data_IF_289105871993
#
_entry.id   IF_289105871993
#
_cell.length_a   1.000
_cell.length_b   1.000
_cell.length_c   1.000
_cell.angle_alpha   90.00
_cell.angle_beta   90.00
_cell.angle_gamma   90.00
#
_symmetry.space_group_name_H-M   'P 1'
#
loop_
_entity.id
_entity.type
_entity.pdbx_description
1 polymer ?
#
# COMPACT_ATOMS: atom_id res chain seq x y z
N UNK A 1 7.86 -32.54 1.43
CA UNK A 1 8.89 -31.35 1.34
C UNK A 1 8.61 -30.28 0.58
N UNK A 2 7.75 -30.25 -0.66
CA UNK A 2 7.99 -29.19 -1.41
C UNK A 2 6.64 -28.35 -1.19
N UNK A 3 5.57 -28.67 -0.25
CA UNK A 3 5.06 -27.53 -0.09
C UNK A 3 5.34 -27.01 1.42
N UNK A 4 6.47 -27.40 2.33
CA UNK A 4 7.08 -26.80 3.55
C UNK A 4 7.60 -25.56 2.75
N UNK A 5 8.35 -25.93 1.65
CA UNK A 5 9.59 -24.92 1.03
C UNK A 5 9.02 -23.94 0.34
N UNK A 6 7.64 -23.73 -0.07
CA UNK A 6 6.84 -22.86 -0.83
C UNK A 6 6.23 -22.12 0.34
N UNK A 7 5.98 -22.62 1.24
CA UNK A 7 4.99 -22.14 2.34
C UNK A 7 6.20 -21.06 2.97
N UNK A 8 7.38 -21.75 3.82
CA UNK A 8 8.25 -21.09 3.89
C UNK A 8 8.88 -19.89 3.38
N UNK A 9 9.33 -20.19 2.01
CA UNK A 9 9.77 -18.80 0.58
C UNK A 9 8.53 -17.56 0.82
N UNK A 10 6.79 -18.07 1.19
CA UNK A 10 6.08 -17.02 0.73
C UNK A 10 6.29 -16.49 2.63
N UNK A 11 6.17 -17.59 3.39
CA UNK A 11 6.66 -17.13 4.92
C UNK A 11 7.56 -15.78 4.86
N UNK A 12 8.50 -15.99 4.55
CA UNK A 12 9.83 -14.95 4.05
C UNK A 12 9.52 -13.61 3.09
N UNK A 13 8.91 -13.91 2.30
CA UNK A 13 8.63 -12.59 1.40
C UNK A 13 7.44 -11.96 1.70
N UNK A 14 6.85 -12.40 2.34
CA UNK A 14 5.56 -11.68 3.23
C UNK A 14 5.75 -11.18 4.96
N UNK A 15 7.11 -11.08 5.35
CA UNK A 15 7.67 -10.60 6.55
C UNK A 15 8.59 -9.32 5.34
N UNK A 16 8.70 -9.28 4.32
CA UNK A 16 9.59 -8.37 3.88
C UNK A 16 8.49 -7.14 3.13
N UNK A 17 7.49 -7.02 3.95
CA UNK A 17 6.17 -6.26 3.68
C UNK A 17 7.13 -4.34 3.58
N UNK A 18 6.67 -3.88 3.42
CA UNK A 18 5.75 -3.54 1.95
C UNK A 18 6.48 -3.91 0.54
N UNK A 19 7.50 -5.27 0.42
CA UNK A 19 7.97 -4.88 -0.54
C UNK A 19 9.66 -4.23 -1.45
N UNK A 20 10.49 -4.64 -1.49
CA UNK A 20 11.59 -3.76 -2.31
C UNK A 20 10.56 -3.26 -3.49
N UNK A 21 10.76 -1.57 -3.99
CA UNK A 21 11.00 -0.91 -4.75
C UNK A 21 11.66 -0.43 -5.47
N UNK A 22 12.14 -0.24 -6.66
CA UNK A 22 13.40 0.28 -7.29
C UNK A 22 13.03 1.73 -6.75
N UNK A 23 14.46 2.28 -7.40
CA UNK A 23 14.68 3.64 -6.99
C UNK A 23 14.26 4.52 -8.19
N UNK A 24 13.64 5.68 -8.34
CA UNK A 24 13.04 6.22 -9.83
C UNK A 24 12.12 5.81 -10.31
N UNK A 25 11.95 6.09 -11.66
CA UNK A 25 11.03 5.70 -12.06
C UNK A 25 10.85 4.35 -12.85
N UNK A 26 9.90 3.47 -13.02
CA UNK A 26 10.61 2.34 -14.23
C UNK A 26 8.75 2.04 -14.61
N UNK A 27 9.03 0.72 -15.65
CA UNK A 27 8.25 0.67 -16.56
C UNK A 27 8.25 -1.13 -16.43
N UNK A 28 7.10 -1.26 -16.02
CA UNK A 28 6.68 -3.21 -15.43
C UNK A 28 6.10 -3.89 -17.26
N UNK A 29 7.14 -4.17 -17.69
CA UNK A 29 6.48 -4.78 -18.85
C UNK A 29 7.26 -6.33 -19.44
N UNK A 30 6.28 -7.36 -19.56
CA UNK A 30 5.91 -8.62 -20.17
C UNK A 30 7.19 -9.28 -19.18
N UNK A 31 6.63 -9.32 -17.43
CA UNK A 31 7.44 -9.59 -16.81
C UNK A 31 8.99 -9.02 -16.42
N UNK A 32 9.02 -8.01 -17.31
CA UNK A 32 10.36 -7.60 -16.80
C UNK A 32 10.56 -5.98 -16.18
N UNK A 33 11.44 -5.42 -15.51
CA UNK A 33 11.08 -3.92 -15.40
C UNK A 33 12.27 -3.28 -15.79
N UNK A 34 12.00 -2.39 -17.02
CA UNK A 34 13.09 -1.46 -17.30
C UNK A 34 12.80 0.17 -16.35
N UNK A 35 14.23 0.54 -16.21
CA UNK A 35 14.42 1.41 -15.34
C UNK A 35 14.10 2.94 -16.53
N UNK A 36 13.48 4.23 -16.18
CA UNK A 36 12.76 4.86 -16.59
C UNK A 36 13.95 6.01 -15.83
N UNK A 37 14.74 6.86 -17.40
CA UNK A 37 15.67 7.65 -16.60
C UNK A 37 14.85 9.04 -16.72
N UNK A 38 15.37 10.28 -16.67
CA UNK A 38 14.70 11.48 -16.97
C UNK A 38 14.67 11.76 -18.47
N UNK A 39 15.37 11.22 -19.17
CA UNK A 39 15.18 11.20 -20.54
C UNK A 39 13.80 10.93 -21.41
N UNK A 40 14.02 9.80 -20.87
CA UNK A 40 12.61 8.69 -20.80
C UNK A 40 11.25 9.48 -20.52
N UNK A 41 11.26 10.12 -19.68
CA UNK A 41 10.23 10.93 -18.78
C UNK A 41 9.76 12.09 -19.42
N UNK A 42 11.04 12.76 -20.13
CA UNK A 42 10.73 13.80 -20.81
C UNK A 42 9.99 13.25 -22.24
N UNK A 43 10.10 12.48 -22.59
CA UNK A 43 9.66 11.33 -23.66
C UNK A 43 8.58 11.29 -23.67
N UNK A 44 7.87 10.84 -22.54
CA UNK A 44 6.58 10.50 -22.12
C UNK A 44 5.52 11.63 -21.86
N UNK A 45 6.51 13.13 -21.94
CA UNK A 45 5.68 14.10 -21.25
C UNK A 45 5.01 14.68 -22.19
N UNK A 46 4.40 14.23 -23.20
CA UNK A 46 3.41 14.71 -24.21
C UNK A 46 2.00 13.48 -23.36
N UNK A 47 1.88 13.67 -22.10
CA UNK A 47 0.96 12.72 -21.80
C UNK A 47 -0.52 12.16 -22.25
N UNK A 48 -1.10 13.75 -23.01
CA UNK A 48 -2.05 13.55 -24.09
C UNK A 48 -1.69 12.69 -25.44
N UNK A 49 -0.50 12.71 -25.45
CA UNK A 49 -0.42 11.96 -26.84
C UNK A 49 0.63 10.56 -26.86
N UNK A 50 1.20 10.34 -25.73
CA UNK A 50 1.95 9.08 -25.04
C UNK A 50 1.26 8.08 -24.79
N UNK A 51 1.38 6.84 -25.55
CA UNK A 51 0.35 5.74 -25.16
C UNK A 51 0.55 4.93 -24.07
N UNK A 52 1.61 5.33 -23.01
CA UNK A 52 2.30 4.72 -21.87
C UNK A 52 0.95 5.05 -21.38
N UNK A 53 0.63 6.92 -21.06
CA UNK A 53 0.41 6.99 -20.09
C UNK A 53 -0.68 7.29 -20.34
N UNK A 54 -1.17 7.70 -21.73
CA UNK A 54 -2.92 7.96 -22.19
C UNK A 54 -4.08 6.78 -22.07
N UNK A 55 -4.70 8.23 -21.18
CA UNK A 55 -5.87 7.24 -20.61
C UNK A 55 -6.03 6.17 -19.64
N UNK A 56 -4.96 6.10 -19.02
CA UNK A 56 -4.33 5.59 -17.47
C UNK A 56 -4.43 6.41 -16.26
N UNK A 57 -5.35 5.96 -14.97
CA UNK A 57 -5.92 6.68 -14.13
C UNK A 57 -4.42 6.69 -13.34
N UNK A 58 -4.27 7.35 -12.38
CA UNK A 58 -2.84 7.63 -11.61
C UNK A 58 -3.66 7.36 -10.48
N UNK A 59 -2.92 6.51 -9.65
CA UNK A 59 -3.00 6.10 -8.17
C UNK A 59 -1.54 6.06 -7.73
N UNK A 60 -1.51 6.47 -6.19
CA UNK A 60 -0.80 6.64 -5.20
C UNK A 60 -0.47 5.59 -4.57
N UNK A 61 0.56 4.92 -4.66
CA UNK A 61 0.95 3.45 -3.96
C UNK A 61 2.01 3.90 -2.43
N UNK A 62 1.10 3.58 -1.82
CA UNK A 62 1.80 4.04 -0.53
C UNK A 62 2.16 2.78 0.23
N UNK A 63 1.85 1.28 -0.03
CA UNK A 63 2.55 0.58 0.21
C UNK A 63 2.80 -0.49 -0.82
N UNK A 64 2.83 -2.10 -0.39
CA UNK A 64 3.36 -2.47 -1.74
C UNK A 64 3.14 -2.77 -3.00
N UNK A 65 1.98 -1.50 -3.27
CA UNK A 65 1.43 -1.79 -4.73
C UNK A 65 2.85 -0.83 -5.59
N UNK A 66 3.72 -0.51 -4.47
CA UNK A 66 4.90 0.31 -5.54
C UNK A 66 5.74 -0.53 -5.75
N UNK A 67 5.92 -1.75 -5.36
CA UNK A 67 7.36 -2.71 -5.76
C UNK A 67 6.26 -3.81 -7.07
N UNK A 68 7.20 -4.26 -7.81
CA UNK A 68 7.20 -4.91 -8.91
C UNK A 68 6.74 -6.15 -8.72
N UNK A 69 7.15 -6.67 -8.07
CA UNK A 69 6.62 -7.76 -7.13
C UNK A 69 5.13 -8.38 -7.27
N UNK A 70 4.64 -6.88 -6.25
CA UNK A 70 3.35 -7.10 -6.10
C UNK A 70 2.59 -6.63 -7.11
N UNK A 71 2.74 -5.77 -8.29
CA UNK A 71 2.23 -5.44 -9.42
C UNK A 71 1.96 -7.06 -10.63
N UNK A 72 2.97 -7.55 -10.77
CA UNK A 72 3.17 -8.64 -11.23
C UNK A 72 2.30 -10.38 -10.75
N UNK A 73 2.21 -9.64 -9.34
CA UNK A 73 1.01 -10.76 -8.64
C UNK A 73 -0.02 -10.68 -9.43
N UNK A 74 -0.46 -9.18 -9.06
CA UNK A 74 -2.23 -8.96 -9.53
C UNK A 74 -1.92 -8.68 -10.59
N UNK A 75 -1.46 -8.59 -11.74
CA UNK A 75 -1.61 -8.08 -13.40
C UNK A 75 -1.06 -9.33 -13.81
N UNK A 76 -0.95 -9.83 -13.46
CA UNK A 76 0.13 -11.22 -14.29
C UNK A 76 1.52 -10.32 -14.83
N UNK A 77 2.04 -11.44 -15.78
CA UNK A 77 3.12 -11.58 -16.58
C UNK A 77 3.20 -10.05 -17.65
N UNK A 78 2.17 -10.36 -18.13
CA UNK A 78 2.00 -9.60 -19.88
C UNK A 78 1.62 -8.06 -19.53
N UNK A 79 1.30 -7.89 -18.02
CA UNK A 79 0.46 -6.31 -17.95
C UNK A 79 1.88 -5.45 -18.28
N UNK A 80 1.33 -4.37 -18.83
CA UNK A 80 2.31 -3.35 -18.93
C UNK A 80 1.95 -2.37 -17.79
N UNK A 81 2.46 -1.78 -16.95
CA UNK A 81 2.01 -0.91 -15.67
C UNK A 81 3.64 -0.13 -15.80
N UNK A 82 3.21 1.58 -16.40
CA UNK A 82 3.95 2.41 -15.95
C UNK A 82 4.27 3.31 -14.14
N UNK A 83 5.57 3.18 -13.93
CA UNK A 83 5.21 3.56 -12.24
C UNK A 83 6.41 4.69 -12.17
N UNK A 84 5.89 5.88 -11.83
CA UNK A 84 6.58 7.13 -11.61
C UNK A 84 6.55 7.60 -10.31
N UNK A 85 8.14 8.11 -9.70
CA UNK A 85 8.21 8.70 -8.71
C UNK A 85 7.34 10.17 -8.27
N UNK A 86 6.71 9.87 -6.61
CA UNK A 86 6.11 10.97 -6.22
C UNK A 86 6.99 11.63 -5.04
N UNK A 87 5.98 12.91 -4.49
CA UNK A 87 6.22 13.34 -3.08
C UNK A 87 4.93 13.18 -2.72
N UNK A 88 4.19 12.70 -1.44
CA UNK A 88 3.33 12.96 -0.81
C UNK A 88 3.45 14.28 0.44
N UNK A 89 3.11 15.33 0.36
CA UNK A 89 3.19 16.59 1.78
C UNK A 89 1.93 16.55 2.54
N UNK A 90 2.59 16.47 3.66
CA UNK A 90 1.56 16.99 4.83
C UNK A 90 1.16 15.66 5.57
N UNK A 91 1.65 14.19 4.67
CA UNK A 91 1.37 13.35 5.19
C UNK A 91 2.68 11.56 5.49
N UNK A 92 2.36 10.92 6.56
CA UNK A 92 3.75 9.65 6.59
C UNK A 92 2.51 8.91 6.19
N UNK A 93 3.50 7.76 5.87
CA UNK A 93 2.86 6.45 5.57
C UNK A 93 2.81 5.51 7.34
N UNK A 94 2.24 5.03 7.65
CA UNK A 94 1.61 4.50 8.87
C UNK A 94 0.82 3.22 8.86
N UNK A 95 1.42 2.15 9.85
CA UNK A 95 0.41 1.21 9.75
C UNK A 95 -1.14 1.24 9.90
N UNK A 96 -2.10 0.43 9.69
CA UNK A 96 -3.33 0.10 9.68
C UNK A 96 -3.53 -0.30 10.81
N UNK A 97 -4.99 -0.23 11.51
CA UNK A 97 -5.43 -1.33 12.04
C UNK A 97 -6.16 -2.30 11.81
N UNK A 98 -5.15 -3.45 10.98
CA UNK A 98 -5.46 -4.57 9.94
C UNK A 98 -4.65 -5.18 9.99
N UNK A 99 -4.76 -6.27 9.72
CA UNK A 99 -3.97 -7.51 9.49
C UNK A 99 -4.79 -8.02 8.08
N UNK A 100 -3.82 -8.08 7.05
CA UNK A 100 -3.81 -8.43 5.50
C UNK A 100 -4.09 -9.89 5.72
N UNK A 101 -4.64 -10.24 4.75
CA UNK A 101 -4.87 -12.01 4.26
C UNK A 101 -3.54 -12.91 4.35
N UNK A 102 -2.30 -12.56 3.67
CA UNK A 102 -1.11 -12.39 3.75
C UNK A 102 -0.87 -12.27 5.58
N UNK A 103 -0.99 -11.93 6.28
CA UNK A 103 -0.22 -12.04 7.62
C UNK A 103 0.12 -10.92 7.96
N UNK A 104 0.49 -9.68 7.37
CA UNK A 104 0.86 -8.40 7.23
C UNK A 104 0.40 -7.34 7.66
N UNK A 105 0.54 -6.51 8.41
CA UNK A 105 0.02 -5.24 9.11
C UNK A 105 0.67 -4.16 8.25
N UNK A 106 -0.65 -3.96 7.08
CA UNK A 106 -0.99 -3.22 5.67
C UNK A 106 -0.70 -1.77 6.48
N UNK A 107 -0.74 -0.59 5.43
CA UNK A 107 -0.18 0.76 5.53
C UNK A 107 -1.00 1.48 4.92
N UNK A 108 -1.16 2.60 5.48
CA UNK A 108 -1.97 3.70 4.54
C UNK A 108 -1.51 5.20 4.94
N UNK A 109 -1.28 6.12 3.96
CA UNK A 109 -1.49 7.12 4.48
C UNK A 109 -2.09 8.10 5.78
N UNK A 110 -1.50 9.11 6.37
CA UNK A 110 -2.15 9.68 7.36
C UNK A 110 -1.72 10.96 7.43
N UNK A 111 -2.47 11.95 7.89
CA UNK A 111 -1.60 13.61 7.83
C UNK A 111 -0.52 13.68 9.11
N UNK A 112 0.55 14.37 8.79
CA UNK A 112 1.95 14.89 9.21
C UNK A 112 1.77 16.04 8.77
N UNK A 113 1.65 17.29 9.72
CA UNK A 113 2.19 18.18 8.97
C UNK A 113 3.70 18.54 9.15
N UNK A 114 3.92 19.19 7.79
CA UNK A 114 5.68 19.38 7.27
C UNK A 114 6.40 17.62 6.86
N UNK A 115 5.63 16.98 6.90
CA UNK A 115 6.08 15.14 6.39
C UNK A 115 6.44 15.44 4.96
N UNK A 116 7.19 15.22 4.78
CA UNK A 116 7.05 14.85 3.05
C UNK A 116 7.83 13.12 2.58
N UNK A 117 6.80 12.63 2.71
CA UNK A 117 6.81 11.23 2.45
C UNK A 117 7.59 10.84 0.80
N UNK A 118 7.92 10.10 0.58
CA UNK A 118 8.93 9.26 -0.94
C UNK A 118 7.87 8.00 -1.43
N UNK A 119 7.09 8.43 -2.52
CA UNK A 119 6.11 7.42 -3.09
C UNK A 119 6.41 6.86 -4.49
N UNK A 120 5.31 6.66 -4.94
CA UNK A 120 5.41 6.62 -6.40
C UNK A 120 3.82 6.49 -6.63
N UNK A 121 3.93 7.01 -8.32
CA UNK A 121 2.34 6.75 -8.70
C UNK A 121 2.38 5.21 -9.27
N UNK A 122 1.41 4.57 -9.87
CA UNK A 122 0.83 3.13 -10.66
C UNK A 122 0.19 4.05 -11.16
N UNK A 123 -0.03 3.82 -12.72
CA UNK A 123 -0.40 3.99 -13.93
C UNK A 123 -1.28 3.01 -14.75
N UNK A 124 -2.50 2.85 -14.20
CA UNK A 124 -3.70 2.09 -14.33
C UNK A 124 -4.43 2.16 -15.43
N UNK A 125 -4.71 1.22 -16.45
CA UNK A 125 -5.83 1.15 -17.07
C UNK A 125 -7.38 1.26 -16.86
N UNK A 126 -8.49 1.24 -17.35
CA UNK A 126 -9.31 0.75 -17.25
C UNK A 126 -9.54 -0.65 -15.85
N UNK A 127 -9.40 -1.66 -16.82
CA UNK A 127 -8.95 -3.16 -16.39
C UNK A 127 -8.02 -3.54 -15.08
N UNK A 128 -6.95 -2.91 -15.34
CA UNK A 128 -5.98 -2.93 -14.12
C UNK A 128 -6.56 -2.14 -12.73
N UNK A 129 -7.69 -0.79 -13.11
CA UNK A 129 -7.67 0.05 -11.94
C UNK A 129 -9.06 -0.86 -11.34
N UNK A 130 -10.01 -1.43 -11.66
CA UNK A 130 -10.83 -2.28 -11.65
C UNK A 130 -10.74 -3.59 -10.53
N UNK A 131 -9.15 -4.05 -11.12
CA UNK A 131 -8.75 -5.48 -10.59
C UNK A 131 -7.95 -4.65 -9.43
N UNK A 132 -7.65 -3.45 -9.28
CA UNK A 132 -6.95 -2.65 -7.96
C UNK A 132 -8.03 -2.36 -6.91
N UNK A 133 -9.10 -2.54 -7.36
CA UNK A 133 -10.49 -1.89 -6.51
C UNK A 133 -10.40 -2.86 -5.86
N UNK A 134 -11.03 -4.51 -6.45
CA UNK A 134 -11.07 -5.68 -6.12
C UNK A 134 -10.16 -6.21 -4.99
N UNK A 135 -8.72 -5.86 -4.97
CA UNK A 135 -7.65 -6.72 -4.05
C UNK A 135 -7.31 -5.97 -3.45
N UNK A 136 -8.05 -4.10 -3.36
CA UNK A 136 -7.57 -3.78 -1.78
C UNK A 136 -9.04 -3.45 -1.18
N UNK A 137 -9.96 -4.59 -1.53
CA UNK A 137 -10.82 -4.15 -1.04
C UNK A 137 -11.87 -3.02 -0.62
N UNK A 138 -12.44 -2.26 -1.43
CA UNK A 138 -13.04 -1.33 -1.55
C UNK A 138 -14.21 -1.35 -0.76
N UNK A 139 -14.70 -0.31 -0.03
CA UNK A 139 -15.64 -0.60 1.06
C UNK A 139 -16.02 -1.07 2.00
N UNK A 140 -14.71 -2.46 2.26
CA UNK A 140 -14.33 -3.04 3.55
C UNK A 140 -12.91 -2.65 4.13
N UNK A 141 -12.07 -2.68 3.41
CA UNK A 141 -10.94 -2.62 4.11
C UNK A 141 -10.12 -1.08 3.85
N UNK A 142 -10.85 -0.48 2.33
CA UNK A 142 -9.54 1.06 1.94
C UNK A 142 -11.37 1.51 1.44
N UNK A 143 -11.33 2.75 1.23
CA UNK A 143 -11.98 3.66 0.37
C UNK A 143 -10.88 4.08 -0.59
N UNK A 144 -11.81 4.45 -1.95
CA UNK A 144 -10.85 4.90 -2.92
C UNK A 144 -11.14 6.74 -3.22
N UNK A 145 -9.76 7.13 -3.16
CA UNK A 145 -9.90 8.63 -2.77
C UNK A 145 -8.94 9.43 -3.52
N UNK A 146 -9.59 10.81 -3.90
CA UNK A 146 -8.79 11.66 -4.50
C UNK A 146 -7.86 12.59 -3.62
N UNK A 147 -6.52 12.25 -3.95
CA UNK A 147 -5.78 12.84 -2.88
C UNK A 147 -4.94 14.14 -3.38
N UNK A 148 -4.58 14.87 -1.93
CA UNK A 148 -4.32 16.40 -2.06
C UNK A 148 -2.75 16.51 -1.87
N UNK A 149 -1.87 17.15 -2.27
CA UNK A 149 -0.35 17.73 -1.69
C UNK A 149 0.17 16.30 -2.85
N UNK A 150 0.28 15.88 -3.64
CA UNK A 150 0.62 14.53 -4.46
C UNK A 150 1.64 15.83 -5.11
N UNK A 151 2.69 15.71 -5.23
CA UNK A 151 4.18 16.33 -6.20
C UNK A 151 4.63 14.88 -6.52
N UNK A 152 4.37 14.91 -8.57
CA UNK A 152 5.11 13.98 -8.80
C UNK A 152 6.13 14.20 -9.96
N UNK A 153 6.67 13.50 -10.41
CA UNK A 153 8.25 13.94 -11.59
C UNK A 153 7.89 14.64 -12.32
N UNK A 154 6.61 14.31 -13.43
CA UNK A 154 6.52 14.75 -14.21
C UNK A 154 5.92 16.08 -14.26
N UNK A 155 6.63 16.92 -15.55
CA UNK A 155 7.08 18.42 -15.15
C UNK A 155 5.40 18.86 -16.10
N UNK A 156 4.42 17.96 -16.34
CA UNK A 156 2.96 18.42 -16.90
C UNK A 156 2.05 18.13 -15.66
N UNK A 157 0.69 18.70 -15.83
CA UNK A 157 -0.36 18.63 -15.48
C UNK A 157 -0.92 16.76 -15.49
N UNK A 158 -1.03 16.16 -14.32
CA UNK A 158 -1.37 15.20 -14.52
C UNK A 158 -2.81 14.88 -14.24
N UNK A 159 -3.38 15.90 -14.10
CA UNK A 159 -5.09 15.46 -13.55
C UNK A 159 -5.02 15.23 -11.75
N UNK A 160 -5.81 14.75 -11.37
CA UNK A 160 -5.95 14.33 -10.25
C UNK A 160 -5.46 13.05 -9.71
N UNK A 161 -4.50 12.98 -8.80
CA UNK A 161 -4.35 11.29 -8.03
C UNK A 161 -5.44 11.14 -7.30
N UNK A 162 -5.38 9.77 -7.68
CA UNK A 162 -6.62 9.05 -6.56
C UNK A 162 -5.05 8.25 -5.57
N UNK A 163 -5.89 7.15 -4.54
CA UNK A 163 -5.16 6.44 -3.57
C UNK A 163 -6.24 5.30 -2.67
N UNK A 164 -5.51 4.98 -2.14
CA UNK A 164 -6.57 3.89 -1.16
C UNK A 164 -6.20 4.42 0.32
N UNK A 165 -7.16 4.74 1.09
CA UNK A 165 -7.04 4.72 2.53
C UNK A 165 -8.10 4.12 3.51
N UNK A 166 -7.06 3.79 4.48
CA UNK A 166 -7.90 2.73 5.02
C UNK A 166 -8.86 2.72 5.97
N UNK A 167 -10.47 2.24 5.76
CA UNK A 167 -11.03 2.63 6.83
C UNK A 167 -11.21 2.22 8.16
N UNK A 168 -10.25 1.09 8.51
CA UNK A 168 -10.41 0.93 10.24
C UNK A 168 -9.12 1.80 11.12
N UNK A 169 -8.92 2.96 9.91
CA UNK A 169 -7.74 4.13 10.98
C UNK A 169 -6.70 3.12 10.88
N UNK A 170 -5.78 4.04 12.04
CA UNK A 170 -4.50 3.44 12.28
C UNK A 170 -4.16 2.81 13.43
N UNK A 171 -3.19 2.18 13.69
CA UNK A 171 -2.46 1.48 14.95
C UNK A 171 -2.18 2.55 15.37
N UNK A 172 -2.75 2.80 17.10
CA UNK A 172 -2.32 3.36 18.16
C UNK A 172 -1.18 2.46 18.41
N UNK A 173 0.06 3.65 18.55
CA UNK A 173 1.50 3.14 19.27
C UNK A 173 1.72 3.35 20.43
N UNK A 174 2.64 4.57 20.41
CA UNK A 174 3.03 4.74 22.01
C UNK A 174 2.59 6.53 22.20
N UNK A 175 1.89 6.91 23.21
CA UNK A 175 1.51 7.74 23.29
C UNK A 175 0.02 8.48 22.58
N UNK A 176 -0.86 7.06 21.92
CA UNK A 176 -2.03 7.17 21.50
C UNK A 176 -1.14 8.15 20.34
N UNK A 177 0.05 8.02 19.26
CA UNK A 177 0.34 8.22 18.10
C UNK A 177 0.71 7.36 17.16
N UNK A 178 0.26 7.65 15.82
CA UNK A 178 0.35 6.58 15.08
C UNK A 178 1.81 5.75 15.21
N UNK A 179 2.05 5.06 14.11
CA UNK A 179 3.42 4.45 14.17
C UNK A 179 4.05 4.05 13.00
N UNK A 180 4.75 4.98 12.07
CA UNK A 180 5.34 5.24 10.80
C UNK A 180 5.89 4.16 10.15
N UNK A 181 6.06 3.96 8.99
CA UNK A 181 6.28 2.38 8.05
C UNK A 181 7.95 2.81 7.98
N UNK A 182 8.92 2.21 8.56
CA UNK A 182 9.78 2.31 8.69
C UNK A 182 10.64 2.14 7.16
N UNK A 183 9.96 0.94 6.15
CA UNK A 183 10.49 1.01 5.30
C UNK A 183 10.26 1.93 4.03
N UNK A 184 9.48 2.39 4.14
CA UNK A 184 8.73 4.17 3.88
C UNK A 184 9.76 5.15 3.89
N UNK A 185 10.73 5.69 3.11
CA UNK A 185 11.25 7.24 3.38
C UNK A 185 10.50 8.50 3.40
N UNK A 186 10.94 9.38 4.48
CA UNK A 186 9.89 10.54 4.62
C UNK A 186 11.42 11.36 5.23
N UNK A 187 10.61 12.65 4.60
CA UNK A 187 11.63 13.79 5.47
C UNK A 187 10.77 14.65 6.36
N UNK A 188 11.32 14.89 7.50
CA UNK A 188 10.78 15.72 8.78
C UNK A 188 9.82 14.56 9.12
N UNK A 189 9.53 13.55 9.67
CA UNK A 189 9.08 12.70 9.85
C UNK A 189 8.14 12.65 11.59
N UNK A 190 7.30 12.84 12.01
CA UNK A 190 6.62 13.02 13.30
C UNK A 190 6.84 11.72 14.01
N UNK A 191 6.40 11.23 12.88
CA UNK A 191 5.90 9.93 13.95
C UNK A 191 7.27 8.62 14.30
N UNK A 192 7.17 7.97 15.03
CA UNK A 192 8.20 6.67 15.54
C UNK A 192 8.03 5.96 14.29
N UNK A 193 9.41 5.71 14.24
CA UNK A 193 9.49 4.61 12.91
C UNK A 193 9.10 3.12 13.08
N UNK A 194 8.68 2.20 12.99
CA UNK A 194 8.87 0.73 13.07
C UNK A 194 8.43 0.01 11.83
N UNK A 195 9.32 -1.37 12.11
CA UNK A 195 9.15 -1.92 11.01
C UNK A 195 7.84 -3.03 11.31
N UNK A 196 7.98 -4.01 10.65
CA UNK A 196 6.66 -5.37 9.84
C UNK A 196 7.34 -6.17 11.62
N UNK A 197 7.75 -6.61 12.03
CA UNK A 197 8.34 -7.58 12.99
C UNK A 197 7.92 -6.84 14.39
N UNK A 198 8.28 -5.89 14.36
CA UNK A 198 7.83 -5.45 15.94
C UNK A 198 6.74 -4.77 16.23
N UNK A 199 5.64 -4.07 14.73
CA UNK A 199 3.97 -3.99 14.81
C UNK A 199 3.51 -5.58 14.97
N UNK A 200 4.06 -6.70 14.49
CA UNK A 200 3.37 -7.82 14.61
C UNK A 200 3.48 -8.12 15.83
N UNK A 201 4.63 -7.91 16.90
CA UNK A 201 5.21 -8.21 18.27
C UNK A 201 4.11 -7.10 19.38
N UNK A 202 3.72 -6.17 18.90
CA UNK A 202 3.49 -5.21 19.16
C UNK A 202 1.39 -5.51 19.00
N UNK A 203 1.34 -6.17 17.90
CA UNK A 203 -0.01 -6.49 17.68
C UNK A 203 -0.49 -7.92 18.54
N UNK A 204 0.61 -8.44 18.85
CA UNK A 204 0.17 -9.62 19.74
C UNK A 204 0.23 -9.27 20.89
N UNK A 205 0.86 -8.44 21.41
CA UNK A 205 0.27 -7.61 22.95
C UNK A 205 -0.77 -7.20 23.38
N UNK A 206 -1.30 -6.72 22.26
CA UNK A 206 -2.50 -5.81 22.66
C UNK A 206 -3.35 -6.45 22.41
N UNK A 207 -3.47 -7.60 21.88
CA UNK A 207 -4.58 -8.60 21.62
C UNK A 207 -4.38 -10.02 22.88
N UNK A 208 -3.55 -9.90 23.22
CA UNK A 208 -4.11 -10.88 25.13
C UNK A 208 -3.19 -12.32 23.99
N UNK A 209 -2.81 -12.23 22.80
CA UNK A 209 -2.23 -13.33 22.32
C UNK A 209 -0.83 -14.07 23.26
N UNK A 210 -1.08 -14.75 24.67
CA UNK A 210 -0.12 -15.28 25.28
C UNK A 210 1.07 -15.50 25.32
N UNK A 211 0.91 -15.88 24.21
CA UNK A 211 2.60 -16.53 23.35
C UNK A 211 2.89 -15.58 22.15
N UNK A 212 4.26 -15.45 23.06
CA UNK A 212 5.47 -14.46 21.67
C UNK A 212 5.50 -14.98 20.67
N UNK A 213 4.56 -14.98 19.72
CA UNK A 213 4.77 -15.89 18.42
C UNK A 213 6.10 -14.93 17.60
N UNK A 214 7.09 -15.79 17.23
CA UNK A 214 7.95 -15.19 16.38
C UNK A 214 7.06 -14.74 15.09
N UNK A 215 7.81 -13.69 14.23
CA UNK A 215 7.41 -12.61 13.04
C UNK A 215 6.80 -14.02 12.36
N UNK A 216 7.43 -14.91 11.93
CA UNK A 216 6.96 -15.85 11.14
C UNK A 216 5.84 -17.13 11.14
N UNK A 217 5.77 -17.05 13.10
CA UNK A 217 4.18 -17.81 13.36
C UNK A 217 3.12 -16.94 13.46
N UNK A 218 3.46 -15.74 13.68
CA UNK A 218 2.42 -14.69 13.23
C UNK A 218 1.47 -14.38 11.79
N UNK A 219 2.65 -14.40 10.76
CA UNK A 219 2.20 -14.30 9.21
C UNK A 219 1.55 -16.11 8.83
N UNK A 220 1.94 -17.06 9.44
CA UNK A 220 1.79 -18.16 9.11
C UNK A 220 0.43 -18.42 9.88
N UNK A 221 -0.15 -18.09 10.90
CA UNK A 221 -1.08 -18.07 12.00
C UNK A 221 -2.07 -17.43 11.48
N UNK A 222 -1.78 -15.83 11.19
CA UNK A 222 -2.92 -15.11 10.11
C UNK A 222 -3.26 -15.38 8.88
N UNK A 223 -2.43 -16.09 7.97
CA UNK A 223 -2.54 -17.11 6.82
C UNK A 223 -3.58 -17.83 7.03
N UNK A 224 -3.61 -19.02 7.76
CA UNK A 224 -4.47 -19.89 8.06
C UNK A 224 -5.52 -19.59 9.31
N UNK A 225 -5.86 -19.10 9.99
CA UNK A 225 -6.78 -19.14 10.71
C UNK A 225 -7.76 -17.72 11.02
N UNK A 226 -8.68 -17.66 9.77
CA UNK A 226 -9.62 -16.47 9.39
C UNK A 226 -10.06 -15.97 10.53
N UNK A 227 -10.93 -16.78 11.08
CA UNK A 227 -11.63 -16.13 12.50
C UNK A 227 -10.71 -15.50 13.65
N UNK A 228 -9.79 -16.16 13.50
CA UNK A 228 -9.00 -15.05 14.86
C UNK A 228 -8.49 -14.03 13.90
N UNK A 229 -7.65 -14.12 13.08
CA UNK A 229 -7.50 -12.79 11.98
C UNK A 229 -8.63 -12.04 12.20
N UNK A 230 -10.01 -12.56 12.06
CA UNK A 230 -10.98 -11.54 11.80
C UNK A 230 -11.15 -11.00 13.36
N UNK A 231 -11.40 -11.49 14.71
CA UNK A 231 -11.04 -11.07 16.30
C UNK A 231 -10.34 -10.46 16.30
N UNK A 232 -8.98 -10.87 15.81
CA UNK A 232 -7.59 -9.58 16.09
C UNK A 232 -7.57 -8.16 15.34
N UNK A 233 -8.78 -8.36 13.85
CA UNK A 233 -8.97 -6.93 13.47
C UNK A 233 -10.08 -6.72 14.30
N UNK A 234 -10.65 -7.07 14.84
CA UNK A 234 -12.10 -6.36 15.92
C UNK A 234 -11.19 -5.38 16.84
N UNK A 235 -10.60 -6.40 17.71
CA UNK A 235 -10.12 -5.53 18.58
C UNK A 235 -8.97 -4.81 18.19
N UNK A 236 -8.11 -4.96 17.24
CA UNK A 236 -7.04 -3.55 16.81
C UNK A 236 -8.08 -2.17 16.38
N UNK A 237 -9.52 -2.12 15.76
CA UNK A 237 -10.18 -1.42 15.90
C UNK A 237 -10.85 -0.34 16.59
N UNK A 238 -10.83 -1.21 18.10
CA UNK A 238 -11.68 -0.58 19.56
C UNK A 238 -10.56 0.60 19.91
N UNK A 239 -9.25 0.67 19.28
CA UNK A 239 -8.20 1.52 19.57
C UNK A 239 -7.41 2.38 18.60
N UNK A 240 -8.50 2.40 17.41
CA UNK A 240 -7.24 2.73 16.00
C UNK A 240 -7.77 4.37 16.58
N UNK A 241 -7.19 5.22 15.97
CA UNK A 241 -6.27 6.37 15.25
C UNK A 241 -7.49 6.85 14.00
N UNK A 242 -8.22 7.44 13.92
CA UNK A 242 -8.88 7.93 13.00
C UNK A 242 -8.00 8.50 12.49
N UNK A 243 -8.07 9.21 11.17
CA UNK A 243 -7.37 10.57 10.52
C UNK A 243 -8.30 11.86 10.99
N UNK A 244 -7.92 13.19 11.67
CA UNK A 244 -9.02 14.18 11.56
C UNK A 244 -8.58 15.15 10.03
N UNK A 245 -9.92 15.89 9.39
CA UNK A 245 -9.33 16.35 8.59
C UNK A 245 -8.11 15.54 7.10
N UNK A 246 -8.13 14.69 6.93
CA UNK A 246 -7.49 14.00 5.87
C UNK A 246 -7.36 14.77 5.09
N UNK A 247 -6.16 14.75 3.68
CA UNK A 247 -5.70 15.79 2.74
C UNK A 247 -6.36 15.19 1.73
N UNK A 248 -7.14 14.22 1.91
CA UNK A 248 -8.20 13.27 0.24
C UNK A 248 -9.54 13.40 0.41
N UNK A 249 -10.44 13.34 -0.43
CA UNK A 249 -11.96 13.25 -0.74
C UNK A 249 -12.12 11.64 -1.18
N UNK A 250 -13.24 10.83 -0.49
CA UNK A 250 -13.65 9.84 -0.78
C UNK A 250 -14.31 10.12 -2.10
N UNK A 251 -14.03 9.31 -2.53
CA UNK A 251 -14.76 8.98 -4.48
C UNK A 251 -15.69 7.75 -4.27
N UNK A 252 -17.01 7.75 -3.99
CA UNK A 252 -17.77 6.32 -4.29
C UNK A 252 -17.26 5.82 -5.45
N UNK A 253 -17.09 4.42 -5.57
CA UNK A 253 -16.81 3.54 -6.30
C UNK A 253 -18.41 2.38 -6.44
N UNK A 254 -19.31 2.25 -7.37
CA UNK A 254 -20.00 1.26 -7.49
C UNK A 254 -19.41 -0.07 -7.69
N UNK A 255 -19.90 -1.02 -6.92
CA UNK A 255 -19.51 -1.96 -6.43
C UNK A 255 -19.95 -3.30 -7.41
N UNK A 256 -21.26 -2.75 -8.37
CA UNK A 256 -21.85 -3.78 -9.03
C UNK A 256 -20.81 -4.39 -9.78
N UNK A 257 -21.25 -5.77 -9.74
CA UNK A 257 -20.29 -6.84 -10.58
C UNK A 257 -19.02 -6.92 -9.83
N UNK A 258 -18.34 -6.95 -8.75
CA UNK A 258 -17.47 -6.96 -7.77
C UNK A 258 -17.29 -8.31 -6.76
N UNK A 259 -18.99 -8.66 -6.22
CA UNK A 259 -19.24 -9.36 -5.29
C UNK A 259 -18.88 -11.02 -4.99
N UNK A 260 -18.37 -11.20 -6.57
CA UNK A 260 -17.96 -12.88 -6.60
C UNK A 260 -16.41 -13.31 -6.24
N UNK A 261 -15.47 -12.17 -5.46
CA UNK A 261 -14.25 -12.62 -5.19
C UNK A 261 -13.73 -12.09 -3.58
N UNK A 262 -15.06 -11.79 -2.83
CA UNK A 262 -14.54 -11.62 -1.56
C UNK A 262 -14.57 -13.08 -0.55
#
# INVERSE_FOLDING_TARGET
HTLLRRQRQMCIRDSLYPYMAPEGSYLLAKGRLFQLNQRDLEEVVQVQTDPLLFGRTPVLAVGSNRAPYQLLRKFGSEAIVPVTSARLHDCDVVHTALVSYYGAIPCTAFPSSGTITELKIVWLDEDQLLHMHKTEGIGVAYDYVEMQGVAHQLEVPVGPVFGYAARAGVLAWEDSQPAGLAAISAQARQFKTVRQGEVAQRVCKLTNLTEVWSVEQFITTMQTEKILREELIGQLQTHAIQPDQPPWRVIPVSMDGIDEYL
#
